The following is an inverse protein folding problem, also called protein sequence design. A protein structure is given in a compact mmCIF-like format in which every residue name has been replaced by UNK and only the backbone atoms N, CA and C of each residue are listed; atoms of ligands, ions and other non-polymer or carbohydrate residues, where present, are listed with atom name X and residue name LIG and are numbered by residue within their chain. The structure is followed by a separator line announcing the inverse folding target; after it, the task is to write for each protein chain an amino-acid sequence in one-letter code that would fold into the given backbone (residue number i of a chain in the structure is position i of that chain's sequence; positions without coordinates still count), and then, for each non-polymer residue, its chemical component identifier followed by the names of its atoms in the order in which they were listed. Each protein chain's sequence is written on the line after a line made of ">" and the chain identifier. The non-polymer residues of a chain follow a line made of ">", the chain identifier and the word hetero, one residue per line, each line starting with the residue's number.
data_IF_958963760566
#
_entry.id   IF_958963760566
#
_cell.length_a   1.000
_cell.length_b   1.000
_cell.length_c   1.000
_cell.angle_alpha   90.00
_cell.angle_beta   90.00
_cell.angle_gamma   90.00
#
_symmetry.space_group_name_H-M   'P 1'
#
loop_
_entity.id
_entity.type
_entity.pdbx_description
1 polymer ?
#
# COMPACT_ATOMS: atom_id res chain seq x y z
N UNK A 1 41.10 -8.84 -4.15
CA UNK A 1 41.57 -7.48 -3.03
C UNK A 1 41.98 -8.33 -1.82
N UNK A 2 42.62 -8.54 -0.99
CA UNK A 2 42.29 -9.16 0.68
C UNK A 2 41.61 -8.13 1.27
N UNK A 3 40.10 -8.58 2.05
CA UNK A 3 39.16 -8.05 2.61
C UNK A 3 39.53 -7.49 4.09
N UNK A 4 41.13 -7.64 4.59
CA UNK A 4 41.71 -7.02 5.94
C UNK A 4 42.00 -5.53 5.41
N UNK A 5 42.12 -5.06 4.41
CA UNK A 5 42.61 -3.47 4.35
C UNK A 5 41.87 -2.75 3.72
N UNK A 6 40.59 -2.90 3.42
CA UNK A 6 39.50 -2.15 2.71
C UNK A 6 39.15 -0.97 3.84
N UNK A 7 39.75 0.39 3.81
CA UNK A 7 38.72 1.05 4.85
C UNK A 7 37.67 1.93 4.23
N UNK A 8 36.84 2.85 5.12
CA UNK A 8 35.99 3.39 4.41
C UNK A 8 36.48 4.98 3.45
N UNK A 9 37.66 5.13 4.21
CA UNK A 9 38.28 6.69 3.88
C UNK A 9 39.10 5.86 2.44
N UNK A 10 39.68 4.67 2.13
CA UNK A 10 40.17 4.40 1.11
C UNK A 10 38.78 4.21 -0.15
N UNK A 11 37.69 3.73 0.07
CA UNK A 11 36.90 3.35 -0.93
C UNK A 11 36.45 5.15 -1.09
N UNK A 12 36.63 6.01 -0.22
CA UNK A 12 35.53 7.31 -0.84
C UNK A 12 36.78 8.15 -1.48
N UNK A 13 38.03 7.72 -1.53
CA UNK A 13 39.56 8.18 -2.37
C UNK A 13 38.70 7.61 -3.17
N UNK A 14 38.89 6.26 -3.67
CA UNK A 14 38.40 5.73 -4.96
C UNK A 14 37.59 6.25 -5.51
N UNK A 15 36.46 6.30 -4.94
CA UNK A 15 35.08 6.83 -5.74
C UNK A 15 35.87 7.94 -5.86
N UNK A 16 36.43 9.31 -5.24
CA UNK A 16 36.41 10.34 -5.56
C UNK A 16 37.33 10.57 -6.87
N UNK A 17 38.00 10.02 -7.26
CA UNK A 17 38.82 9.56 -8.96
C UNK A 17 37.42 9.34 -10.17
N UNK A 18 36.79 8.96 -10.03
CA UNK A 18 35.16 9.06 -10.46
C UNK A 18 34.36 10.37 -10.84
N UNK A 19 33.76 10.18 -12.36
CA UNK A 19 32.85 11.58 -12.45
C UNK A 19 31.61 11.26 -12.34
N UNK A 20 30.58 12.16 -12.48
CA UNK A 20 29.60 11.38 -12.75
C UNK A 20 29.31 11.41 -14.16
N UNK A 21 28.17 10.21 -14.82
CA UNK A 21 27.80 9.44 -13.82
C UNK A 21 28.19 7.95 -13.68
N UNK A 22 29.68 8.06 -13.67
CA UNK A 22 30.85 6.68 -13.41
C UNK A 22 31.04 6.53 -11.45
N UNK A 23 30.85 7.78 -10.90
CA UNK A 23 30.84 7.48 -9.69
C UNK A 23 29.84 7.37 -8.83
N UNK A 24 28.30 7.05 -9.31
CA UNK A 24 27.15 6.69 -8.92
C UNK A 24 26.67 5.56 -9.13
N UNK A 25 27.36 5.02 -10.16
CA UNK A 25 27.71 3.16 -10.49
C UNK A 25 28.25 2.80 -9.50
N UNK A 26 29.91 3.30 -9.48
CA UNK A 26 30.60 2.61 -8.78
C UNK A 26 30.42 2.84 -7.02
N UNK A 27 29.90 3.92 -6.43
CA UNK A 27 29.06 3.92 -5.57
C UNK A 27 27.87 2.71 -4.96
N UNK A 28 27.21 2.91 -6.05
CA UNK A 28 25.97 1.37 -5.94
C UNK A 28 27.18 0.36 -5.27
N UNK A 29 28.05 -0.21 -6.49
CA UNK A 29 29.00 -1.38 -6.53
C UNK A 29 29.89 -1.35 -5.34
N UNK A 30 30.10 -0.11 -4.54
CA UNK A 30 30.42 -0.30 -3.29
C UNK A 30 29.82 -0.42 -1.94
N UNK A 31 28.77 -0.03 -2.04
CA UNK A 31 27.56 -0.66 -1.19
C UNK A 31 27.09 -1.70 -1.24
N UNK A 32 26.82 -2.27 -2.43
CA UNK A 32 26.45 -3.66 -2.57
C UNK A 32 28.10 -4.47 -2.31
N UNK A 33 29.45 -4.43 -2.09
CA UNK A 33 30.08 -5.06 -1.46
C UNK A 33 30.92 -5.45 -0.42
N UNK A 34 30.57 -3.73 -0.18
CA UNK A 34 31.12 -3.19 1.65
C UNK A 34 30.29 -3.53 2.35
N UNK A 35 29.49 -4.92 2.38
CA UNK A 35 29.00 -5.25 3.35
C UNK A 35 29.31 -5.34 5.10
N UNK A 36 30.62 -5.15 5.35
CA UNK A 36 31.62 -5.13 5.88
C UNK A 36 31.46 -3.93 7.17
N UNK A 37 31.05 -2.78 6.28
CA UNK A 37 31.22 -1.57 6.65
C UNK A 37 29.89 -0.91 7.61
N UNK A 38 29.54 -0.11 8.09
CA UNK A 38 28.72 0.29 9.09
C UNK A 38 27.11 0.72 8.41
N UNK A 39 26.14 0.51 8.30
CA UNK A 39 25.41 1.18 7.59
C UNK A 39 24.70 2.97 7.24
N UNK A 40 25.69 3.51 8.46
CA UNK A 40 25.94 4.73 8.48
C UNK A 40 27.19 5.52 7.81
N UNK A 41 27.90 4.57 7.97
CA UNK A 41 29.27 5.11 6.39
C UNK A 41 28.63 4.70 5.30
N UNK A 42 28.26 3.49 4.84
CA UNK A 42 27.07 2.94 3.44
C UNK A 42 26.48 4.30 3.10
N UNK A 43 25.64 5.19 4.46
CA UNK A 43 24.87 5.85 3.86
C UNK A 43 25.06 7.17 3.67
N UNK A 44 26.02 7.76 4.24
CA UNK A 44 27.39 8.70 3.98
C UNK A 44 28.08 8.69 2.11
N UNK A 45 28.16 7.27 2.27
CA UNK A 45 28.73 7.05 0.50
C UNK A 45 27.75 7.67 -0.30
N UNK A 46 26.28 7.01 0.22
CA UNK A 46 25.43 6.90 -0.68
C UNK A 46 24.98 8.94 -1.28
N UNK A 47 24.73 9.42 0.38
CA UNK A 47 24.53 10.67 0.46
C UNK A 47 26.03 11.60 -0.19
N UNK A 48 27.08 11.21 -0.57
CA UNK A 48 28.52 11.38 -1.16
C UNK A 48 28.37 11.43 -2.50
N UNK A 49 28.20 10.11 -3.06
CA UNK A 49 28.49 9.95 -4.41
C UNK A 49 27.70 9.50 -5.33
N UNK A 50 26.30 8.95 -4.56
CA UNK A 50 24.77 9.11 -5.59
C UNK A 50 23.76 10.40 -5.90
N UNK A 51 24.02 11.26 -4.74
CA UNK A 51 23.01 12.46 -4.79
C UNK A 51 24.09 13.36 -4.59
N UNK A 52 25.29 13.60 -4.09
CA UNK A 52 25.92 14.26 -4.76
C UNK A 52 26.13 15.37 -3.15
N UNK A 53 25.45 14.80 -2.19
CA UNK A 53 24.93 16.05 -1.18
C UNK A 53 26.59 16.54 -0.68
N UNK A 54 27.22 18.01 -0.76
CA UNK A 54 28.21 18.23 0.05
C UNK A 54 28.13 18.91 1.72
N UNK A 55 28.80 18.58 2.18
CA UNK A 55 28.77 19.39 3.96
C UNK A 55 28.76 20.50 3.90
N UNK A 56 28.07 21.58 3.87
CA UNK A 56 28.97 22.84 4.35
C UNK A 56 28.69 23.20 5.52
N UNK A 57 29.30 23.69 6.69
CA UNK A 57 29.74 23.95 7.98
C UNK A 57 29.27 25.75 7.68
N UNK A 58 28.03 26.12 8.35
CA UNK A 58 27.87 27.48 8.10
C UNK A 58 28.92 28.11 8.84
N UNK A 59 30.01 28.98 7.79
CA UNK A 59 30.94 30.09 9.02
C UNK A 59 30.02 30.65 10.02
N UNK A 60 29.01 30.93 10.25
CA UNK A 60 28.14 31.75 11.16
C UNK A 60 27.81 31.00 12.57
N UNK A 61 27.56 29.47 12.18
CA UNK A 61 26.83 28.54 13.32
C UNK A 61 27.67 27.20 12.77
N UNK A 62 28.94 26.86 13.54
CA UNK A 62 29.66 24.94 13.25
C UNK A 62 28.91 24.44 13.84
N UNK A 63 27.88 24.22 14.33
CA UNK A 63 26.96 23.12 15.25
C UNK A 63 25.22 23.23 13.99
N UNK A 64 25.83 23.98 12.78
CA UNK A 64 24.48 23.48 11.83
C UNK A 64 25.09 23.37 10.66
N UNK A 65 24.81 21.88 10.55
CA UNK A 65 25.39 21.76 9.26
C UNK A 65 24.61 20.87 8.36
N UNK A 66 24.69 22.43 7.05
CA UNK A 66 23.57 22.37 5.99
C UNK A 66 24.45 21.04 4.80
N UNK A 67 23.59 20.38 4.30
CA UNK A 67 23.52 19.57 3.02
C UNK A 67 23.01 20.41 2.05
N UNK A 68 24.25 20.51 0.66
CA UNK A 68 24.42 21.23 -0.47
C UNK A 68 24.13 20.39 -1.66
N UNK A 69 22.52 20.55 -2.17
CA UNK A 69 22.52 19.60 -3.75
C UNK A 69 23.49 20.06 -4.68
N UNK A 70 24.70 19.32 -5.21
CA UNK A 70 25.32 19.77 -6.08
C UNK A 70 24.96 19.27 -7.48
N UNK A 71 23.93 17.84 -7.82
CA UNK A 71 23.34 17.71 -8.68
C UNK A 71 22.03 18.77 -9.38
N UNK A 72 21.77 18.74 -10.75
CA UNK A 72 20.57 19.30 -11.26
C UNK A 72 19.51 18.30 -11.12
N UNK A 73 18.45 18.91 -12.06
CA UNK A 73 17.53 18.24 -11.88
C UNK A 73 17.37 17.10 -12.85
N UNK A 74 18.09 17.28 -13.84
CA UNK A 74 18.49 15.84 -15.19
C UNK A 74 19.32 15.20 -14.45
N UNK A 75 20.08 15.52 -13.59
CA UNK A 75 21.38 14.47 -13.74
C UNK A 75 20.35 13.79 -12.15
N UNK A 76 19.81 14.30 -11.45
CA UNK A 76 19.29 13.48 -10.29
C UNK A 76 17.89 12.92 -10.77
N UNK A 77 17.48 12.83 -12.18
CA UNK A 77 16.83 11.88 -12.44
C UNK A 77 17.81 10.70 -13.20
N UNK A 78 18.76 11.14 -14.12
CA UNK A 78 19.78 10.01 -14.76
C UNK A 78 20.55 9.33 -13.22
N UNK A 79 20.92 10.15 -12.01
CA UNK A 79 20.79 8.91 -10.95
C UNK A 79 19.89 8.22 -10.44
N UNK A 80 18.51 8.43 -10.55
CA UNK A 80 17.41 7.59 -9.70
C UNK A 80 17.29 6.49 -11.29
N UNK A 81 17.45 7.01 -12.41
CA UNK A 81 17.56 6.05 -13.62
C UNK A 81 18.69 4.29 -13.31
N UNK A 82 19.66 5.21 -12.74
CA UNK A 82 20.68 4.56 -12.84
C UNK A 82 20.79 3.41 -10.89
N UNK A 83 20.01 4.20 -10.31
CA UNK A 83 19.27 3.24 -9.10
C UNK A 83 18.89 2.12 -9.73
N UNK A 84 17.55 2.50 -10.21
CA UNK A 84 16.50 1.26 -10.63
C UNK A 84 17.16 0.31 -11.31
N UNK A 85 17.69 0.77 -12.72
CA UNK A 85 18.35 -0.29 -13.82
C UNK A 85 19.26 -1.43 -12.53
N UNK A 86 19.89 -0.64 -11.68
CA UNK A 86 20.97 -1.34 -11.01
C UNK A 86 20.65 -2.09 -10.05
N UNK A 87 18.78 -1.33 -9.27
CA UNK A 87 18.32 -2.54 -8.88
C UNK A 87 17.60 -3.90 -9.77
N UNK A 88 17.09 -3.49 -11.02
CA UNK A 88 16.57 -4.28 -11.55
C UNK A 88 17.52 -5.52 -11.72
N UNK A 89 18.80 -5.27 -11.97
CA UNK A 89 19.91 -6.24 -12.62
C UNK A 89 20.57 -6.50 -12.05
N UNK A 90 20.27 -6.69 -10.49
CA UNK A 90 20.31 -7.41 -9.05
C UNK A 90 19.88 -9.28 -9.20
N UNK A 91 20.05 -10.20 -9.67
CA UNK A 91 20.19 -11.77 -9.09
C UNK A 91 18.97 -11.86 -8.13
N UNK A 92 19.73 -11.26 -6.94
CA UNK A 92 19.25 -11.27 -5.09
C UNK A 92 18.30 -10.37 -4.67
N UNK A 93 17.53 -10.50 -4.62
CA UNK A 93 16.39 -9.55 -4.33
C UNK A 93 17.04 -8.51 -3.15
N UNK A 94 17.55 -10.28 -1.96
CA UNK A 94 18.12 -9.77 -0.79
C UNK A 94 19.11 -8.45 -0.62
N UNK A 95 20.34 -8.27 -1.98
CA UNK A 95 20.81 -7.26 -2.39
C UNK A 95 20.18 -6.25 -2.76
N UNK A 96 19.12 -6.28 -3.75
CA UNK A 96 18.83 -4.91 -3.78
C UNK A 96 17.89 -4.33 -2.76
N UNK A 97 16.96 -4.83 -2.28
CA UNK A 97 16.48 -4.88 -0.74
C UNK A 97 17.47 -3.80 0.26
N UNK A 98 18.90 -4.58 0.77
CA UNK A 98 19.89 -3.92 1.46
C UNK A 98 20.26 -2.92 0.67
N UNK A 99 20.83 -2.62 -0.54
CA UNK A 99 20.82 -1.47 -1.12
C UNK A 99 19.86 -0.31 -1.17
N UNK A 100 18.85 -0.45 -1.27
CA UNK A 100 17.83 0.50 -1.22
C UNK A 100 17.38 1.37 0.33
N UNK A 101 17.65 -0.05 0.97
CA UNK A 101 17.62 0.13 2.67
C UNK A 101 18.65 1.04 2.96
N UNK A 102 19.77 1.00 2.66
CA UNK A 102 21.11 1.90 2.75
C UNK A 102 21.27 3.35 2.33
N UNK A 103 20.33 3.26 1.59
CA UNK A 103 19.45 4.46 0.33
C UNK A 103 18.64 5.60 1.02
N UNK A 104 17.67 5.04 1.32
CA UNK A 104 16.47 5.57 1.34
C UNK A 104 15.74 5.63 2.95
N UNK A 105 15.71 4.29 3.29
CA UNK A 105 15.36 4.08 4.44
C UNK A 105 15.29 4.52 5.75
N UNK A 106 17.35 4.84 6.01
CA UNK A 106 17.57 5.53 7.20
C UNK A 106 16.78 6.77 7.43
N UNK A 107 16.99 7.46 6.48
CA UNK A 107 16.61 8.87 6.44
C UNK A 107 15.20 8.93 6.68
N UNK A 108 14.66 8.34 5.49
CA UNK A 108 12.86 8.17 5.52
C UNK A 108 11.84 7.48 7.00
N UNK A 109 13.00 6.82 7.77
CA UNK A 109 12.88 6.48 8.69
C UNK A 109 12.57 7.51 10.25
N UNK A 110 13.36 8.58 9.84
CA UNK A 110 13.02 9.56 10.87
C UNK A 110 12.93 11.38 10.05
N UNK A 111 11.39 11.35 10.62
CA UNK A 111 11.22 12.70 10.21
C UNK A 111 11.78 13.59 10.69
N UNK A 112 12.34 13.89 11.53
CA UNK A 112 13.33 14.83 12.16
C UNK A 112 14.79 14.92 11.51
N UNK A 113 14.92 13.78 10.80
CA UNK A 113 16.53 13.84 10.02
C UNK A 113 15.91 15.19 9.00
N UNK A 114 17.55 15.61 8.96
CA UNK A 114 17.59 17.32 8.51
C UNK A 114 17.61 17.52 6.99
N UNK A 115 17.67 15.71 6.28
CA UNK A 115 17.74 15.42 4.80
C UNK A 115 15.59 15.14 4.32
N UNK A 116 15.36 14.52 5.08
CA UNK A 116 13.89 14.43 5.29
C UNK A 116 13.16 14.71 3.86
N UNK A 117 13.02 15.69 3.83
CA UNK A 117 12.25 16.77 2.93
C UNK A 117 12.81 16.08 1.53
N UNK A 118 14.20 16.20 1.35
CA UNK A 118 14.67 15.96 0.13
C UNK A 118 14.59 14.67 -0.12
N UNK A 119 14.89 13.53 0.28
CA UNK A 119 14.74 11.94 0.46
C UNK A 119 13.10 11.88 -0.02
N UNK A 120 12.74 12.80 0.47
CA UNK A 120 10.87 12.56 0.72
C UNK A 120 10.39 12.99 -0.67
N UNK A 121 11.08 13.59 -1.56
CA UNK A 121 11.19 14.38 -2.89
C UNK A 121 11.52 13.22 -3.94
N UNK A 122 13.04 12.63 -3.44
CA UNK A 122 13.97 11.69 -4.12
C UNK A 122 13.40 9.98 -4.08
N UNK A 123 11.90 9.85 -3.16
CA UNK A 123 11.67 8.92 -3.31
C UNK A 123 10.37 9.04 -4.11
N UNK A 124 9.47 9.62 -3.94
CA UNK A 124 8.27 10.67 -4.95
C UNK A 124 8.86 10.38 -6.22
N UNK A 125 9.77 10.89 -6.93
CA UNK A 125 10.55 10.93 -8.26
C UNK A 125 10.49 9.34 -8.60
N UNK A 126 11.72 8.79 -7.61
CA UNK A 126 12.08 7.10 -8.18
C UNK A 126 11.24 6.20 -8.12
N UNK A 127 9.85 6.59 -7.41
CA UNK A 127 8.53 5.85 -7.38
C UNK A 127 7.30 6.19 -9.25
N UNK A 128 7.69 7.28 -9.33
CA UNK A 128 6.87 7.54 -10.60
C UNK A 128 7.82 7.33 -11.55
N UNK A 129 8.86 7.36 -11.64
CA UNK A 129 9.98 6.83 -12.70
C UNK A 129 9.99 5.05 -12.49
N UNK A 130 9.62 4.57 -11.10
CA UNK A 130 9.65 2.66 -11.34
C UNK A 130 8.35 2.70 -11.94
N UNK A 131 7.23 3.04 -11.79
CA UNK A 131 5.93 2.57 -12.40
C UNK A 131 5.69 3.24 -13.63
N UNK A 132 6.73 4.31 -14.20
CA UNK A 132 6.54 4.68 -15.56
C UNK A 132 7.58 3.42 -16.46
N UNK A 133 8.42 2.74 -16.20
CA UNK A 133 8.91 1.71 -16.60
C UNK A 133 8.80 0.68 -16.08
N UNK A 134 7.46 0.69 -15.67
CA UNK A 134 7.16 -1.01 -15.12
C UNK A 134 7.95 -1.96 -14.44
N UNK A 135 8.80 -1.42 -13.37
CA UNK A 135 10.32 -1.71 -13.02
C UNK A 135 9.88 -2.98 -11.53
N UNK A 136 9.16 -3.94 -11.69
CA UNK A 136 8.69 -5.25 -10.82
C UNK A 136 9.25 -5.21 -9.79
N UNK A 137 10.87 -5.70 -10.34
CA UNK A 137 12.10 -6.12 -8.79
C UNK A 137 11.54 -4.79 -7.66
N UNK A 138 12.36 -3.38 -8.29
CA UNK A 138 11.99 -1.90 -8.10
C UNK A 138 10.54 -1.81 -7.03
N UNK A 139 9.91 -2.23 -7.51
CA UNK A 139 8.74 -1.81 -7.02
C UNK A 139 8.16 -2.96 -5.82
N UNK A 140 8.82 -3.98 -6.03
CA UNK A 140 8.29 -4.96 -5.20
C UNK A 140 9.20 -4.43 -3.52
N UNK A 141 10.30 -4.13 -3.74
CA UNK A 141 11.23 -3.40 -2.64
C UNK A 141 10.77 -2.15 -1.73
N UNK A 142 10.13 -1.68 -3.05
CA UNK A 142 9.62 -0.22 -2.42
C UNK A 142 8.21 -0.68 -1.41
N UNK A 143 7.39 -1.80 -2.11
CA UNK A 143 5.99 -2.28 -1.48
C UNK A 143 6.48 -2.90 0.28
N UNK A 144 7.59 -3.81 -0.06
CA UNK A 144 8.57 -4.14 1.43
C UNK A 144 8.60 -3.12 1.95
N UNK A 145 9.14 -1.98 1.61
CA UNK A 145 9.08 -0.63 2.69
C UNK A 145 8.34 -0.29 3.19
N UNK A 146 7.34 -0.03 2.35
CA UNK A 146 5.72 0.62 3.36
C UNK A 146 5.73 -0.21 3.59
N UNK A 147 5.53 -1.53 3.79
CA UNK A 147 4.98 -2.89 4.48
C UNK A 147 5.57 -2.24 6.15
N UNK A 148 6.88 -2.07 6.19
CA UNK A 148 7.95 -1.84 6.94
C UNK A 148 7.66 -0.93 7.84
N UNK A 149 7.83 0.49 7.36
CA UNK A 149 7.47 1.84 7.75
C UNK A 149 5.86 1.83 8.19
N UNK A 150 4.96 1.39 7.79
CA UNK A 150 3.86 1.27 8.01
C UNK A 150 3.54 0.79 9.75
N UNK A 151 4.59 0.32 10.08
CA UNK A 151 4.62 -0.08 11.76
C UNK A 151 4.80 1.58 12.28
N UNK A 152 5.18 2.90 11.77
CA UNK A 152 5.86 3.59 12.93
C UNK A 152 5.46 5.19 11.94
N UNK A 153 5.01 5.08 10.71
CA UNK A 153 5.01 5.74 10.08
C UNK A 153 3.51 6.11 8.84
N UNK A 154 2.69 5.41 9.13
CA UNK A 154 1.14 6.02 8.42
C UNK A 154 0.65 6.78 7.35
N UNK A 155 1.18 7.84 7.97
CA UNK A 155 0.74 9.09 7.41
C UNK A 155 1.65 9.77 6.32
N UNK A 156 3.15 9.14 6.14
CA UNK A 156 3.73 8.95 5.49
C UNK A 156 3.64 8.29 4.19
N UNK A 157 3.39 7.21 4.22
CA UNK A 157 2.59 6.33 3.69
C UNK A 157 1.07 7.13 2.41
N UNK A 158 0.02 7.28 3.43
CA UNK A 158 -1.17 8.22 2.89
C UNK A 158 -0.59 9.32 1.94
N UNK A 159 0.40 9.70 2.36
CA UNK A 159 1.12 11.17 1.57
C UNK A 159 1.76 10.31 0.31
N UNK A 160 2.20 9.50 0.51
CA UNK A 160 3.13 8.87 -1.37
C UNK A 160 1.96 7.84 -1.85
N UNK A 161 0.78 7.64 -1.39
CA UNK A 161 -0.07 7.42 -1.85
C UNK A 161 -1.43 8.16 -2.93
N UNK A 162 -1.09 9.01 -2.10
CA UNK A 162 -2.02 10.43 -2.05
C UNK A 162 -0.95 10.79 -3.63
N UNK A 163 -0.01 11.38 -3.08
CA UNK A 163 0.81 11.87 -4.60
C UNK A 163 0.91 10.64 -6.01
N UNK A 164 1.09 9.35 -5.74
CA UNK A 164 0.70 8.51 -6.69
C UNK A 164 -0.53 8.39 -7.50
N UNK A 165 -1.65 8.65 -6.69
CA UNK A 165 -3.32 8.99 -7.56
C UNK A 165 -2.93 10.55 -7.97
N UNK A 166 -2.45 11.05 -7.47
CA UNK A 166 -2.85 12.93 -8.01
C UNK A 166 -1.90 13.12 -9.53
N UNK A 167 -0.40 12.31 -9.08
CA UNK A 167 0.36 12.29 -10.70
C UNK A 167 -0.38 11.51 -11.60
N UNK A 168 -0.56 10.62 -11.28
CA UNK A 168 -0.92 9.29 -12.39
C UNK A 168 -2.93 9.55 -13.04
N UNK A 169 -3.27 10.01 -12.32
CA UNK A 169 -4.82 10.44 -12.47
C UNK A 169 -4.73 11.61 -13.20
N UNK A 170 -3.95 12.94 -12.44
CA UNK A 170 -3.64 14.33 -13.40
C UNK A 170 -3.46 14.34 -14.78
N UNK A 171 -2.28 12.95 -15.11
CA UNK A 171 -1.79 12.81 -16.59
C UNK A 171 -2.98 11.92 -17.23
N UNK A 172 -4.31 11.63 -16.45
CA UNK A 172 -4.71 10.85 -17.15
C UNK A 172 -4.46 9.79 -18.17
N UNK A 173 -3.63 9.07 -18.02
CA UNK A 173 -2.75 7.90 -18.26
C UNK A 173 -3.64 6.47 -17.64
N UNK A 174 -4.65 6.47 -17.84
CA UNK A 174 -5.67 5.38 -17.14
C UNK A 174 -4.61 3.97 -17.42
N UNK A 175 -3.96 4.18 -18.85
CA UNK A 175 -3.29 3.09 -18.86
C UNK A 175 -2.09 2.73 -18.23
N UNK A 176 -1.39 3.38 -17.66
CA UNK A 176 0.07 3.60 -16.27
C UNK A 176 -0.39 3.04 -15.19
N UNK A 177 -1.80 3.52 -14.89
CA UNK A 177 -2.76 3.12 -13.56
C UNK A 177 -3.17 2.15 -13.73
N UNK A 178 -3.57 1.56 -14.84
CA UNK A 178 -4.06 -0.16 -15.04
C UNK A 178 -2.74 -1.12 -15.12
N UNK A 179 -1.68 -0.48 -15.52
CA UNK A 179 -0.30 -0.92 -15.50
C UNK A 179 -0.11 -1.22 -13.81
N UNK A 180 -0.08 0.13 -12.99
CA UNK A 180 0.02 0.10 -11.68
C UNK A 180 -0.29 -1.40 -10.79
N UNK A 181 -1.76 -2.04 -11.34
CA UNK A 181 -2.12 -2.94 -10.65
C UNK A 181 -1.24 -4.73 -11.07
N UNK A 182 -1.14 -4.36 -12.26
CA UNK A 182 -0.30 -5.53 -12.80
C UNK A 182 1.56 -5.91 -12.80
N UNK A 183 2.18 -4.54 -12.56
CA UNK A 183 3.44 -4.52 -11.97
C UNK A 183 4.26 -5.78 -11.45
N UNK A 184 3.47 -5.56 -10.55
CA UNK A 184 4.27 -6.03 -8.72
C UNK A 184 2.75 -6.20 -7.96
N UNK A 185 2.82 -7.51 -7.44
CA UNK A 185 1.19 -7.87 -6.75
C UNK A 185 1.36 -7.26 -5.58
N UNK A 186 2.66 -7.15 -4.65
CA UNK A 186 3.19 -6.75 -3.69
C UNK A 186 2.73 -5.43 -3.28
N UNK A 187 2.82 -4.68 -4.30
CA UNK A 187 2.94 -3.31 -4.43
C UNK A 187 1.69 -2.96 -4.92
N UNK A 188 0.58 -3.49 -5.42
CA UNK A 188 -0.52 -3.43 -6.17
C UNK A 188 -1.65 -4.03 -4.58
N UNK A 189 -1.11 -5.07 -3.74
CA UNK A 189 -1.81 -5.16 -2.63
C UNK A 189 -1.58 -3.94 -1.42
N UNK A 190 -0.64 -3.25 -1.41
CA UNK A 190 -0.22 -1.98 -0.51
C UNK A 190 -1.25 -0.95 -0.91
N UNK A 191 -0.87 -0.70 -2.25
CA UNK A 191 -1.65 0.34 -3.04
C UNK A 191 -3.10 0.66 -3.16
N UNK A 192 -4.08 -0.32 -3.49
CA UNK A 192 -5.20 -1.23 -3.00
C UNK A 192 -5.74 -0.92 -1.96
N UNK A 193 -4.66 -1.57 -0.91
CA UNK A 193 -5.04 -1.17 1.00
C UNK A 193 -5.56 0.65 1.27
N UNK A 194 -4.36 0.86 0.59
CA UNK A 194 -3.95 2.28 1.25
C UNK A 194 -4.91 3.51 0.20
N UNK A 195 -5.23 3.06 -0.86
CA UNK A 195 -6.13 3.54 -1.73
C UNK A 195 -7.38 3.87 -1.04
N UNK A 196 -8.06 2.22 -0.72
CA UNK A 196 -9.52 2.39 0.75
C UNK A 196 -8.98 3.16 1.63
N UNK A 197 -8.13 2.89 2.49
CA UNK A 197 -7.96 3.90 3.69
C UNK A 197 -7.99 5.39 3.05
N UNK A 198 -7.59 6.00 2.29
CA UNK A 198 -7.57 7.36 1.77
C UNK A 198 -8.98 7.61 1.47
N UNK A 199 -9.51 6.87 0.61
CA UNK A 199 -10.86 6.89 0.29
C UNK A 199 -12.13 7.04 1.50
N UNK A 200 -11.87 5.98 2.91
CA UNK A 200 -12.46 6.19 3.58
C UNK A 200 -12.56 7.21 4.64
N UNK A 201 -11.25 8.29 4.61
CA UNK A 201 -11.06 9.07 5.49
C UNK A 201 -11.84 10.67 5.36
N UNK A 202 -12.90 10.91 5.99
CA UNK A 202 -14.12 12.20 5.51
C UNK A 202 -13.47 13.71 4.94
N UNK A 203 -12.25 13.76 5.69
CA UNK A 203 -11.15 15.21 5.01
C UNK A 203 -10.56 15.12 3.63
N UNK A 204 -11.31 13.96 2.77
CA UNK A 204 -10.19 13.82 1.02
C UNK A 204 -11.10 14.22 0.28
N UNK A 205 -11.22 15.51 -0.08
CA UNK A 205 -11.85 16.37 -0.84
C UNK A 205 -11.59 16.25 -2.31
N UNK A 206 -11.76 14.53 -2.95
CA UNK A 206 -11.76 14.38 -4.39
C UNK A 206 -13.28 14.48 -5.09
N UNK A 207 -12.83 15.33 -6.58
CA UNK A 207 -13.63 15.33 -7.20
C UNK A 207 -14.18 13.96 -7.90
N UNK A 208 -15.44 13.46 -7.95
CA UNK A 208 -16.24 12.10 -7.92
C UNK A 208 -15.73 11.81 -9.00
N UNK A 209 -15.18 12.29 -10.14
CA UNK A 209 -14.52 11.71 -11.41
C UNK A 209 -13.48 10.45 -10.79
N UNK A 210 -13.10 11.09 -9.49
CA UNK A 210 -11.34 10.60 -9.16
C UNK A 210 -11.74 9.39 -8.40
N UNK A 211 -12.93 9.59 -7.79
CA UNK A 211 -13.32 8.68 -7.08
C UNK A 211 -13.29 7.40 -7.67
N UNK A 212 -14.74 8.01 -9.36
CA UNK A 212 -15.02 6.61 -10.19
C UNK A 212 -13.92 5.79 -10.87
N UNK A 213 -12.89 6.71 -11.05
CA UNK A 213 -11.27 6.22 -11.64
C UNK A 213 -10.47 5.18 -10.56
N UNK A 214 -10.41 5.94 -9.34
CA UNK A 214 -10.03 5.08 -8.54
C UNK A 214 -10.96 3.64 -7.83
N UNK A 215 -11.97 3.88 -8.10
CA UNK A 215 -12.87 2.29 -8.02
C UNK A 215 -12.53 1.46 -8.68
N UNK A 216 -12.79 2.40 -10.22
CA UNK A 216 -12.56 1.57 -11.56
C UNK A 216 -10.78 0.32 -11.54
N UNK A 217 -10.37 1.33 -11.11
CA UNK A 217 -8.91 0.54 -10.96
C UNK A 217 -8.69 -0.19 -9.86
N UNK A 218 -9.72 0.01 -8.59
CA UNK A 218 -9.56 -1.23 -7.63
C UNK A 218 -9.96 -2.82 -8.51
N UNK A 219 -11.11 -2.30 -8.38
CA UNK A 219 -11.73 -3.10 -9.33
C UNK A 219 -11.10 -3.96 -10.38
N UNK A 220 -10.28 -3.30 -11.71
CA UNK A 220 -9.47 -3.63 -12.34
C UNK A 220 -8.65 -4.78 -11.89
N UNK A 221 -7.49 -4.09 -10.57
CA UNK A 221 -6.59 -4.94 -10.07
C UNK A 221 -6.85 -6.13 -9.19
N UNK A 222 -8.08 -6.26 -8.76
CA UNK A 222 -9.00 -7.43 -7.50
C UNK A 222 -9.60 -8.32 -9.14
N UNK A 223 -9.88 -8.18 -9.92
CA UNK A 223 -10.62 -9.34 -10.96
C UNK A 223 -9.16 -9.30 -11.83
N UNK A 224 -7.84 -8.79 -12.27
CA UNK A 224 -7.26 -9.38 -13.01
C UNK A 224 -6.31 -9.97 -12.33
N UNK A 225 -5.82 -9.76 -11.67
CA UNK A 225 -5.10 -9.87 -10.57
C UNK A 225 -5.20 -10.83 -9.56
N UNK A 226 -6.26 -11.54 -9.36
CA UNK A 226 -7.09 -11.83 -8.45
C UNK A 226 -6.36 -13.56 -7.71
N UNK A 227 -5.93 -14.40 -8.52
CA UNK A 227 -4.94 -15.28 -8.03
C UNK A 227 -3.71 -14.95 -7.22
N UNK A 228 -3.14 -14.31 -8.06
CA UNK A 228 -1.46 -13.37 -7.73
C UNK A 228 -1.67 -12.97 -6.49
N UNK A 229 -2.61 -11.82 -6.46
CA UNK A 229 -2.83 -11.44 -4.91
C UNK A 229 -3.18 -12.58 -3.67
N UNK A 230 -3.78 -13.04 -4.06
CA UNK A 230 -3.89 -14.50 -3.26
C UNK A 230 -3.01 -15.29 -2.92
N UNK A 231 -2.08 -15.59 -3.76
CA UNK A 231 -0.77 -16.01 -3.33
C UNK A 231 0.04 -15.23 -2.58
N UNK A 232 0.56 -13.97 -2.96
CA UNK A 232 1.44 -13.01 -2.91
C UNK A 232 0.64 -13.01 -0.96
N UNK A 233 -0.59 -12.22 -0.68
CA UNK A 233 -0.94 -12.10 0.55
C UNK A 233 -0.54 -13.38 1.38
N UNK A 234 -1.01 -14.82 0.69
CA UNK A 234 -0.46 -15.64 2.06
C UNK A 234 0.82 -16.00 1.70
N UNK A 235 1.63 -15.54 1.03
CA UNK A 235 3.09 -15.60 1.39
C UNK A 235 3.68 -14.74 2.00
N UNK A 236 3.12 -13.44 2.06
CA UNK A 236 3.04 -12.51 3.80
C UNK A 236 2.99 -12.62 5.02
N UNK A 237 1.68 -13.31 4.64
CA UNK A 237 1.40 -13.75 6.10
C UNK A 237 2.22 -14.90 6.83
N UNK A 238 2.31 -15.49 5.71
CA UNK A 238 3.41 -16.93 6.59
C UNK A 238 4.87 -16.37 6.72
N UNK A 239 5.81 -15.17 5.81
CA UNK A 239 6.59 -15.11 5.74
C UNK A 239 6.73 -14.11 7.25
N UNK A 240 5.80 -13.20 7.32
CA UNK A 240 5.68 -12.34 8.34
C UNK A 240 4.20 -12.16 9.54
N UNK A 241 4.81 -12.21 10.39
CA UNK A 241 3.44 -11.80 11.41
C UNK A 241 3.64 -10.13 11.46
N UNK A 242 3.36 -9.81 9.86
CA UNK A 242 2.96 -8.21 9.89
C UNK A 242 1.92 -8.05 9.99
N UNK A 243 1.68 -7.11 10.82
CA UNK A 243 -0.11 -6.66 10.92
C UNK A 243 -0.14 -5.47 9.94
N UNK A 244 0.60 -5.31 8.87
CA UNK A 244 0.22 -4.09 8.43
C UNK A 244 -0.68 -4.71 6.81
N UNK A 245 -0.46 -5.74 6.44
CA UNK A 245 -1.44 -6.63 5.50
C UNK A 245 -2.69 -7.06 5.67
N UNK A 246 -2.86 -7.95 7.13
CA UNK A 246 -4.15 -7.61 8.20
C UNK A 246 -5.04 -7.19 7.63
N UNK A 247 -4.89 -5.23 7.58
CA UNK A 247 -6.21 -5.13 7.05
C UNK A 247 -6.75 -4.60 5.93
N UNK A 248 -6.23 -5.38 4.77
CA UNK A 248 -6.67 -5.48 3.09
C UNK A 248 -7.34 -6.11 3.18
N UNK A 249 -8.39 -6.86 3.76
CA UNK A 249 -9.35 -7.36 3.19
C UNK A 249 -10.53 -6.31 3.82
N UNK A 250 -10.22 -5.99 5.28
CA UNK A 250 -11.19 -5.81 6.33
C UNK A 250 -11.18 -3.99 5.70
N UNK A 251 -10.26 -3.51 4.80
CA UNK A 251 -10.43 -1.82 4.53
C UNK A 251 -10.94 -1.95 3.32
N UNK A 252 -11.34 -3.20 2.12
CA UNK A 252 -11.78 -2.79 0.93
C UNK A 252 -13.57 -3.71 1.11
N UNK A 253 -13.54 -4.18 2.32
CA UNK A 253 -15.11 -4.23 2.50
C UNK A 253 -15.60 -3.56 3.15
N UNK A 254 -15.18 -2.55 4.29
CA UNK A 254 -15.35 -1.33 4.75
C UNK A 254 -15.78 -0.41 4.07
N UNK A 255 -14.91 0.18 2.64
CA UNK A 255 -14.89 1.36 1.60
C UNK A 255 -15.88 0.44 1.06
N UNK A 256 -16.09 -0.84 0.79
CA UNK A 256 -17.58 -1.19 -0.65
C UNK A 256 -18.90 -0.81 0.16
N UNK A 257 -18.40 -1.19 1.70
CA UNK A 257 -20.31 -1.05 2.24
C UNK A 257 -20.82 0.43 2.47
N UNK A 258 -19.60 1.33 3.10
CA UNK A 258 -19.78 2.79 3.46
C UNK A 258 -20.36 3.68 2.04
N UNK A 259 -19.14 3.08 1.02
CA UNK A 259 -19.52 3.96 -0.20
C UNK A 259 -21.21 4.18 -0.32
N UNK A 260 -21.72 2.57 -0.20
CA UNK A 260 -23.10 2.73 -0.54
C UNK A 260 -23.86 4.15 0.17
N UNK A 261 -23.09 4.38 1.15
CA UNK A 261 -24.63 5.55 2.07
C UNK A 261 -23.90 7.09 1.52
N UNK A 262 -22.74 7.27 0.90
CA UNK A 262 -22.17 8.87 0.31
C UNK A 262 -23.58 8.97 -0.69
N UNK A 263 -24.42 9.98 -0.61
CA UNK A 263 -24.76 10.49 -1.35
C UNK A 263 -24.11 10.83 -2.85
N UNK A 264 -24.02 10.10 -3.85
CA UNK A 264 -23.47 10.16 -5.22
C UNK A 264 -24.53 10.87 -5.77
N UNK A 265 -25.03 11.70 -5.67
CA UNK A 265 -26.36 12.41 -6.84
C UNK A 265 -26.43 11.83 -8.20
N UNK A 266 -26.84 10.75 -8.36
CA UNK A 266 -27.35 10.30 -9.56
C UNK A 266 -26.65 10.22 -10.97
N UNK A 267 -25.44 10.25 -10.96
CA UNK A 267 -24.96 9.49 -12.26
C UNK A 267 -25.16 7.85 -11.84
N UNK A 268 -25.73 7.70 -13.08
CA UNK A 268 -25.70 6.31 -13.31
C UNK A 268 -24.11 5.32 -13.58
N UNK A 269 -23.67 6.24 -14.18
CA UNK A 269 -22.00 5.59 -13.99
C UNK A 269 -21.11 4.88 -12.96
N UNK A 270 -21.44 5.96 -11.66
CA UNK A 270 -20.81 5.27 -10.48
C UNK A 270 -21.30 4.51 -9.60
N UNK A 271 -22.84 4.52 -10.15
CA UNK A 271 -23.38 2.75 -8.99
C UNK A 271 -23.23 1.87 -9.85
N UNK A 272 -23.20 1.87 -11.27
CA UNK A 272 -22.88 0.78 -12.15
C UNK A 272 -20.98 0.59 -11.28
N UNK A 273 -20.35 1.45 -11.38
CA UNK A 273 -18.99 0.72 -10.63
C UNK A 273 -18.68 0.13 -9.70
N UNK A 274 -19.67 0.98 -8.39
CA UNK A 274 -19.90 0.54 -7.55
C UNK A 274 -20.17 -0.83 -6.80
N UNK A 275 -21.44 -1.47 -8.18
CA UNK A 275 -22.20 -2.99 -8.41
C UNK A 275 -20.70 -3.54 -9.11
N UNK A 276 -19.81 -3.49 -9.71
CA UNK A 276 -18.75 -3.59 -9.99
C UNK A 276 -18.06 -4.43 -9.35
N UNK A 277 -17.86 -3.07 -8.25
CA UNK A 277 -16.42 -3.06 -7.06
C UNK A 277 -16.98 -4.05 -5.89
N UNK A 278 -18.60 -3.93 -6.12
CA UNK A 278 -18.76 -4.54 -5.00
C UNK A 278 -18.65 -6.31 -5.48
N UNK A 279 -19.23 -7.21 -6.81
CA UNK A 279 -18.97 -8.14 -7.21
C UNK A 279 -17.83 -8.71 -7.36
N UNK A 280 -16.42 -8.24 -7.80
CA UNK A 280 -15.21 -8.14 -7.42
C UNK A 280 -14.88 -9.06 -6.10
N UNK A 281 -15.26 -7.99 -5.28
CA UNK A 281 -15.00 -8.16 -3.69
C UNK A 281 -15.12 -9.32 -3.24
N UNK A 282 -16.95 -9.64 -3.69
CA UNK A 282 -17.05 -10.84 -3.50
C UNK A 282 -16.47 -12.20 -4.17
N UNK A 283 -16.46 -11.85 -5.38
CA UNK A 283 -15.42 -12.91 -6.24
C UNK A 283 -13.73 -12.92 -5.83
N UNK A 284 -13.23 -12.73 -5.10
CA UNK A 284 -12.15 -12.13 -4.63
C UNK A 284 -12.28 -12.89 -3.12
N UNK A 285 -13.35 -13.16 -2.06
CA UNK A 285 -14.12 -13.41 -0.87
C UNK A 285 -14.01 -15.16 -1.42
N UNK A 286 -14.87 -15.04 -2.46
CA UNK A 286 -14.92 -16.68 -2.57
C UNK A 286 -13.83 -17.59 -3.48
N UNK A 287 -12.61 -16.70 -3.76
CA UNK A 287 -11.50 -17.26 -4.65
C UNK A 287 -10.75 -17.78 -2.89
N UNK A 288 -10.78 -16.89 -1.74
CA UNK A 288 -9.96 -17.09 -0.68
C UNK A 288 -10.77 -18.42 0.17
N UNK A 289 -11.94 -18.03 -0.12
CA UNK A 289 -12.62 -19.56 0.27
C UNK A 289 -12.19 -20.94 -0.12
N UNK A 290 -12.35 -20.97 -1.95
CA UNK A 290 -12.09 -21.94 -2.56
C UNK A 290 -10.35 -22.45 -3.02
N UNK A 291 -9.29 -21.87 -2.30
CA UNK A 291 -8.31 -22.27 -1.68
C UNK A 291 -8.45 -22.54 -0.93
N UNK A 292 -8.58 -23.81 -0.78
CA UNK A 292 -9.08 -24.59 0.31
C UNK A 292 -7.95 -25.49 0.47
N UNK A 293 -6.98 -25.62 -0.20
CA UNK A 293 -6.19 -26.57 -0.32
C UNK A 293 -4.96 -27.32 0.67
N UNK A 294 -5.09 -26.51 1.56
CA UNK A 294 -4.03 -26.89 2.69
C UNK A 294 -5.02 -26.20 4.15
N UNK A 295 -4.51 -27.29 5.08
CA UNK A 295 -5.17 -27.34 6.26
C UNK A 295 -4.46 -26.25 7.24
N UNK A 296 -3.66 -25.47 6.59
CA UNK A 296 -3.12 -24.59 7.60
C UNK A 296 -3.31 -23.29 6.87
N UNK A 297 -4.49 -22.66 6.53
CA UNK A 297 -4.33 -21.54 5.97
C UNK A 297 -4.90 -20.43 7.26
N UNK A 298 -3.61 -19.63 6.88
CA UNK A 298 -2.64 -18.65 7.99
C UNK A 298 -4.02 -17.49 7.48
N UNK A 299 -4.03 -17.61 6.14
CA UNK A 299 -5.24 -16.39 5.48
C UNK A 299 -6.20 -16.34 6.22
N UNK A 300 -6.58 -17.34 6.19
CA UNK A 300 -8.57 -17.60 6.64
C UNK A 300 -8.21 -17.50 8.10
N UNK A 301 -7.83 -17.77 8.87
CA UNK A 301 -7.79 -17.64 10.78
C UNK A 301 -7.56 -16.21 10.83
N UNK A 302 -7.01 -15.11 10.11
CA UNK A 302 -6.73 -13.94 10.49
C UNK A 302 -7.01 -12.77 9.33
N UNK A 303 -8.12 -13.58 8.72
CA UNK A 303 -8.54 -12.80 7.48
C UNK A 303 -9.15 -10.94 8.20
N UNK A 304 -10.19 -11.51 9.04
CA UNK A 304 -10.58 -10.41 10.63
C UNK A 304 -10.99 -10.59 11.56
N UNK A 305 -10.31 -9.18 12.52
CA UNK A 305 -10.78 -8.98 14.08
C UNK A 305 -11.83 -10.00 14.31
N UNK A 306 -11.90 -10.62 15.39
CA UNK A 306 -13.16 -11.36 16.05
C UNK A 306 -14.52 -10.60 15.96
N UNK A 307 -14.52 -9.20 16.05
CA UNK A 307 -15.34 -7.93 16.40
C UNK A 307 -15.55 -6.99 14.97
N UNK A 308 -15.02 -7.50 14.14
CA UNK A 308 -14.81 -6.78 12.94
C UNK A 308 -16.19 -6.22 11.97
N UNK A 309 -16.89 -7.44 11.94
CA UNK A 309 -18.64 -6.79 11.43
C UNK A 309 -19.40 -6.23 12.51
N UNK A 310 -19.09 -6.54 14.02
CA UNK A 310 -19.84 -5.43 14.81
C UNK A 310 -19.46 -4.15 15.00
N UNK A 311 -17.84 -3.70 14.75
CA UNK A 311 -17.80 -2.73 14.50
C UNK A 311 -17.46 -1.49 13.06
N UNK A 312 -17.69 -2.77 11.95
CA UNK A 312 -18.36 -2.49 10.56
C UNK A 312 -20.06 -1.52 10.95
N UNK A 313 -21.24 -2.49 11.76
CA UNK A 313 -22.05 -2.30 12.14
C UNK A 313 -22.31 -0.67 12.88
N UNK A 314 -21.64 -0.83 13.58
CA UNK A 314 -21.68 0.42 14.83
C UNK A 314 -20.50 1.82 13.62
N UNK A 315 -19.93 1.45 12.97
CA UNK A 315 -19.65 2.65 11.78
C UNK A 315 -20.83 3.21 10.94
N UNK A 316 -21.35 1.95 10.22
CA UNK A 316 -22.96 2.42 9.70
C UNK A 316 -23.68 2.85 10.10
N UNK A 317 -24.03 2.59 11.51
CA UNK A 317 -25.17 3.66 12.31
C UNK A 317 -25.04 5.26 12.49
N UNK A 318 -23.72 5.16 13.32
CA UNK A 318 -23.17 6.39 13.10
C UNK A 318 -23.23 7.60 12.16
N UNK A 319 -22.98 6.81 10.97
CA UNK A 319 -23.10 7.15 9.71
C UNK A 319 -24.10 7.53 9.77
N UNK A 320 -25.42 7.02 9.28
CA UNK A 320 -26.76 6.90 9.11
C UNK A 320 -27.23 7.85 10.42
N UNK A 321 -26.93 8.12 11.39
CA UNK A 321 -27.33 9.32 12.28
C UNK A 321 -26.88 10.55 12.06
N UNK A 322 -25.57 10.47 11.75
CA UNK A 322 -25.13 12.12 11.54
C UNK A 322 -25.49 12.62 9.73
N UNK A 323 -25.23 11.75 8.95
CA UNK A 323 -25.18 12.59 7.85
C UNK A 323 -26.79 12.17 6.62
N UNK A 324 -27.64 11.38 7.35
CA UNK A 324 -29.08 11.54 6.97
C UNK A 324 -28.91 10.80 6.13
N UNK A 325 -28.61 9.66 4.99
CA UNK A 325 -28.62 9.41 4.07
C UNK A 325 -29.55 8.77 3.61
N UNK A 326 -30.35 9.12 2.05
CA UNK A 326 -31.40 8.84 1.49
C UNK A 326 -31.80 7.01 1.44
N UNK A 327 -32.94 6.84 1.59
CA UNK A 327 -33.23 4.94 2.29
C UNK A 327 -32.40 4.13 1.10
N UNK A 328 -33.06 4.82 0.17
CA UNK A 328 -32.28 3.39 -1.17
C UNK A 328 -30.46 3.29 -0.48
N UNK A 329 -29.78 4.52 -0.26
CA UNK A 329 -28.60 4.07 0.09
C UNK A 329 -28.47 3.16 1.31
N UNK A 330 -29.20 3.31 1.88
CA UNK A 330 -29.29 2.51 3.35
C UNK A 330 -29.44 1.47 3.09
N UNK A 331 -30.84 1.10 2.43
CA UNK A 331 -30.65 -0.53 1.98
C UNK A 331 -29.88 -0.91 1.07
N UNK A 332 -29.09 -0.63 0.46
CA UNK A 332 -28.02 -0.64 -0.67
C UNK A 332 -26.39 -1.25 0.18
N UNK A 333 -26.76 0.19 1.57
CA UNK A 333 -25.37 -0.93 1.94
C UNK A 333 -25.64 -1.60 2.94
N UNK A 334 -27.07 -2.04 3.72
CA UNK A 334 -27.63 -3.10 4.29
C UNK A 334 -27.35 -4.14 3.84
N UNK A 335 -27.72 -4.12 1.98
CA UNK A 335 -27.79 -5.22 1.29
C UNK A 335 -26.10 -5.85 1.35
N UNK A 336 -25.24 -4.89 0.86
CA UNK A 336 -23.81 -5.35 0.85
C UNK A 336 -23.04 -6.08 2.33
N UNK A 337 -23.49 -5.41 2.65
CA UNK A 337 -23.14 -5.76 4.47
C UNK A 337 -23.41 -7.08 3.98
N UNK A 338 -24.74 -7.45 4.08
CA UNK A 338 -25.32 -8.58 4.41
C UNK A 338 -25.10 -10.34 3.21
N UNK A 339 -24.32 -9.61 2.50
CA UNK A 339 -24.03 -10.45 1.13
C UNK A 339 -22.74 -10.91 1.47
N UNK A 340 -21.80 -10.05 1.83
CA UNK A 340 -20.70 -9.94 2.44
C UNK A 340 -20.11 -11.12 3.64
N UNK A 341 -21.02 -10.49 4.70
CA UNK A 341 -21.32 -11.47 6.06
C UNK A 341 -21.86 -13.01 5.80
N UNK A 342 -22.78 -13.44 4.80
CA UNK A 342 -23.40 -14.42 4.52
C UNK A 342 -22.15 -15.33 3.53
N UNK A 343 -21.27 -14.51 2.90
CA UNK A 343 -20.13 -15.12 2.33
C UNK A 343 -19.05 -15.84 3.09
N UNK A 344 -18.37 -15.16 4.27
CA UNK A 344 -17.59 -14.95 5.16
C UNK A 344 -18.06 -16.04 6.47
N UNK A 345 -19.61 -16.37 6.80
CA UNK A 345 -20.19 -17.39 7.46
C UNK A 345 -20.25 -18.71 7.23
N UNK A 346 -20.54 -18.58 5.35
CA UNK A 346 -20.49 -19.95 5.11
C UNK A 346 -19.31 -20.53 5.09
N UNK A 347 -17.99 -19.73 5.03
CA UNK A 347 -16.90 -20.25 4.83
C UNK A 347 -15.85 -20.80 6.17
N UNK A 348 -16.50 -21.09 6.97
CA UNK A 348 -16.06 -21.07 8.65
C UNK A 348 -14.96 -20.40 9.17
N UNK A 349 -14.58 -19.08 8.31
CA UNK A 349 -13.98 -17.85 9.16
C UNK A 349 -14.37 -17.99 10.40
N UNK A 350 -12.79 -17.79 11.31
CA UNK A 350 -13.51 -17.21 12.78
C UNK A 350 -13.66 -15.99 12.44
N UNK A 351 -15.85 -16.00 12.66
CA UNK A 351 -16.55 -14.75 12.71
C UNK A 351 -17.36 -15.45 14.20
N UNK A 352 -16.13 -15.33 15.05
CA UNK A 352 -16.51 -16.17 16.52
C UNK A 352 -17.67 -15.97 17.12
N UNK A 353 -18.27 -14.79 16.75
CA UNK A 353 -19.63 -14.36 18.19
C UNK A 353 -20.77 -13.64 17.12
N UNK A 354 -20.74 -13.31 15.88
CA UNK A 354 -21.71 -12.46 15.59
C UNK A 354 -22.99 -13.58 14.89
N UNK A 355 -24.20 -13.67 15.75
CA UNK A 355 -25.25 -14.10 15.53
C UNK A 355 -25.77 -13.28 14.24
N UNK A 356 -26.83 -13.96 13.17
CA UNK A 356 -27.58 -13.01 12.40
C UNK A 356 -28.66 -13.24 13.13
N UNK A 357 -29.38 -13.57 14.04
CA UNK A 357 -30.31 -13.31 15.19
C UNK A 357 -30.02 -11.96 15.91
N UNK A 358 -28.90 -11.83 16.34
CA UNK A 358 -28.59 -10.58 17.47
C UNK A 358 -28.57 -9.42 16.04
N UNK A 359 -28.35 -9.46 15.18
CA UNK A 359 -28.08 -8.17 14.65
C UNK A 359 -29.30 -7.11 14.19
N UNK A 360 -30.70 -7.74 14.42
CA UNK A 360 -31.61 -7.03 15.16
C UNK A 360 -31.85 -6.27 16.10
N UNK A 361 -30.54 -6.42 17.00
CA UNK A 361 -30.74 -5.76 18.37
C UNK A 361 -30.02 -4.75 17.71
N UNK A 362 -28.95 -4.42 17.26
CA UNK A 362 -27.99 -4.21 17.30
C UNK A 362 -28.71 -2.86 15.87
N UNK A 363 -29.20 -3.03 14.82
CA UNK A 363 -29.73 -2.41 13.86
C UNK A 363 -31.21 -2.83 13.60
N UNK A 364 -32.08 -1.89 13.99
CA UNK A 364 -33.40 -2.33 13.58
C UNK A 364 -34.27 -2.08 12.00
N UNK A 365 -33.21 -1.54 11.11
CA UNK A 365 -33.47 -1.41 9.74
C UNK A 365 -33.22 -2.94 9.27
N UNK A 366 -32.30 -3.82 10.05
CA UNK A 366 -32.31 -4.81 9.29
C UNK A 366 -33.49 -5.57 8.90
N UNK A 367 -34.74 -5.43 10.29
CA UNK A 367 -35.96 -6.40 10.10
C UNK A 367 -36.79 -5.42 9.33
N UNK A 368 -36.36 -4.93 8.24
CA UNK A 368 -37.12 -4.68 6.62
C UNK A 368 -36.13 -5.13 5.54
N UNK A 369 -35.45 -5.79 5.58
CA UNK A 369 -34.41 -6.32 4.83
C UNK A 369 -34.91 -7.67 4.21
N UNK A 370 -35.58 -8.17 2.85
CA UNK A 370 -35.77 -9.38 2.96
C UNK A 370 -34.32 -10.41 2.59
N UNK A 371 -33.13 -10.01 2.46
CA UNK A 371 -32.21 -10.76 2.73
C UNK A 371 -31.49 -11.35 4.04
N UNK A 372 -31.82 -10.56 5.33
CA UNK A 372 -32.05 -10.31 6.42
C UNK A 372 -32.61 -11.67 7.08
N UNK A 373 -34.01 -11.59 6.74
CA UNK A 373 -35.57 -12.71 7.11
C UNK A 373 -34.86 -13.64 6.40
N UNK A 374 -34.55 -13.85 5.34
CA UNK A 374 -33.15 -15.17 4.22
C UNK A 374 -32.55 -15.95 5.37
N UNK A 375 -31.75 -15.10 5.70
CA UNK A 375 -30.27 -15.56 6.57
C UNK A 375 -30.35 -15.68 7.85
N UNK A 376 -31.42 -15.34 8.60
CA UNK A 376 -32.18 -15.40 9.93
C UNK A 376 -32.65 -16.96 9.84
N UNK A 377 -33.83 -17.23 8.90
CA UNK A 377 -34.76 -18.16 8.94
C UNK A 377 -33.78 -19.60 8.72
N UNK A 378 -32.67 -19.58 7.97
CA UNK A 378 -31.52 -20.22 7.82
C UNK A 378 -30.80 -20.67 8.93
N UNK A 379 -30.03 -19.79 9.23
CA UNK A 379 -28.96 -20.07 10.84
C UNK A 379 -30.38 -20.71 11.49
N UNK A 380 -31.51 -20.26 12.15
CA UNK A 380 -32.20 -20.79 12.71
C UNK A 380 -32.82 -22.19 12.36
N UNK A 381 -32.78 -22.54 11.25
CA UNK A 381 -32.67 -24.17 11.06
C UNK A 381 -31.63 -24.86 11.22
N UNK A 382 -30.02 -24.15 10.93
CA UNK A 382 -28.97 -24.74 11.57
C UNK A 382 -28.57 -25.01 12.83
N UNK A 383 -29.06 -24.33 14.05
CA UNK A 383 -29.26 -24.58 15.45
C UNK A 383 -30.02 -25.82 15.96
N UNK A 384 -31.41 -25.60 14.84
CA UNK A 384 -32.01 -27.00 15.64
C UNK A 384 -31.52 -28.23 14.97
#
# INVERSE_FOLDING_TARGET
>A
MDSGQLTIDKVTQLLHQHKFPASVEAALIAIRECSMFTRKDLSMLANRFIFCHSLSTSNTNPTQTIWIKTLNNIQELHTLDLLRQFLENQSDLTISTRVFDIIFFDILSDTDHPLFTLYYNLILKFLSLSISFESKPTLTIIARWLLTISKTMDSLITKIIEFIIREHIALAITKSINNLCTISSLFTLCFIKETCILLDKENFIIDKKIIQTLIELLTYGLTNSTNLLLVTLQQEFIAQNNSSLFNFVPSMIRLNVLLSLRAFESSSSLCSHLDHFHTSILSFLFSIIIHKSDQNNVLQKNLFPSNYFEQLLITIQDFIEHEKPDQKNIDECIQRYLQILSICKTSSLPLTHLCICDLEKHFSLFTHHKLFHILKDKEEQEIK
#
